data_IF_188878298441
#
_entry.id   IF_188878298441
#
_cell.length_a   1.000
_cell.length_b   1.000
_cell.length_c   1.000
_cell.angle_alpha   90.00
_cell.angle_beta   90.00
_cell.angle_gamma   90.00
#
_symmetry.space_group_name_H-M   'P 1'
#
loop_
_entity.id
_entity.type
_entity.pdbx_description
1 polymer ?
#
# COMPACT_ATOMS: atom_id res chain seq x y z
N UNK A 1 -11.03 -20.66 48.38
CA UNK A 1 -9.57 -20.48 47.94
C UNK A 1 -9.96 -20.34 46.64
N UNK A 2 -10.09 -19.37 45.92
CA UNK A 2 -9.68 -19.26 44.30
C UNK A 2 -8.26 -19.27 44.28
N UNK A 3 -7.93 -20.19 43.31
CA UNK A 3 -6.70 -19.81 42.04
C UNK A 3 -6.69 -18.75 41.56
N UNK A 4 -5.01 -17.78 42.38
CA UNK A 4 -5.42 -16.60 41.48
C UNK A 4 -4.89 -16.95 39.69
N UNK A 5 -5.05 -16.23 38.97
CA UNK A 5 -5.25 -16.00 37.68
C UNK A 5 -4.39 -15.83 37.03
N UNK A 6 -3.55 -16.65 36.44
CA UNK A 6 -2.27 -16.41 36.12
C UNK A 6 -2.55 -15.35 35.05
N UNK A 7 -1.74 -14.37 35.44
CA UNK A 7 -1.31 -13.42 34.56
C UNK A 7 -0.36 -13.81 33.14
N UNK A 8 -1.13 -13.77 31.83
CA UNK A 8 -0.47 -14.40 30.98
C UNK A 8 0.24 -12.87 30.17
N UNK A 9 1.73 -12.96 30.46
CA UNK A 9 2.84 -12.30 30.02
C UNK A 9 2.01 -12.16 28.16
N UNK A 10 2.44 -10.66 27.69
CA UNK A 10 2.02 -10.67 26.35
C UNK A 10 3.04 -11.71 25.43
N UNK A 11 2.50 -12.76 25.47
CA UNK A 11 2.94 -13.79 24.20
C UNK A 11 3.13 -13.17 23.23
N UNK A 12 4.27 -12.31 22.98
CA UNK A 12 4.87 -11.32 21.44
C UNK A 12 5.17 -13.14 20.42
N UNK A 13 4.64 -13.72 20.47
CA UNK A 13 5.13 -15.46 19.84
C UNK A 13 6.42 -14.79 18.68
N UNK A 14 7.77 -15.59 18.55
CA UNK A 14 8.29 -14.77 17.77
C UNK A 14 8.14 -15.05 16.21
N UNK A 15 6.71 -16.04 15.75
CA UNK A 15 5.99 -15.97 14.31
C UNK A 15 5.61 -14.25 13.99
N UNK A 16 5.13 -13.77 15.33
CA UNK A 16 4.54 -12.23 14.75
C UNK A 16 5.54 -11.17 14.40
N UNK A 17 6.80 -11.70 15.36
CA UNK A 17 7.58 -10.85 15.06
C UNK A 17 8.76 -10.88 13.60
N UNK A 18 8.33 -12.08 13.28
CA UNK A 18 9.36 -12.20 11.60
C UNK A 18 7.74 -12.16 10.87
N UNK A 19 6.88 -12.15 10.90
CA UNK A 19 5.90 -11.74 10.18
C UNK A 19 5.70 -10.51 9.67
N UNK A 20 5.40 -9.46 10.87
CA UNK A 20 5.89 -7.86 10.49
C UNK A 20 6.79 -7.64 9.45
N UNK A 21 8.01 -8.19 10.24
CA UNK A 21 9.01 -8.29 9.23
C UNK A 21 9.07 -8.53 8.26
N UNK A 22 8.97 -9.54 7.96
CA UNK A 22 8.47 -10.26 6.54
C UNK A 22 7.44 -8.94 5.77
N UNK A 23 6.59 -8.83 6.50
CA UNK A 23 5.56 -7.51 5.99
C UNK A 23 6.29 -6.00 5.50
N UNK A 24 7.25 -5.75 6.75
CA UNK A 24 8.00 -4.61 6.24
C UNK A 24 8.60 -4.73 5.33
N UNK A 25 9.66 -5.83 5.09
CA UNK A 25 10.26 -6.34 3.52
C UNK A 25 9.64 -5.94 2.28
N UNK A 26 8.22 -6.66 2.22
CA UNK A 26 7.71 -6.99 1.00
C UNK A 26 7.31 -5.59 0.81
N UNK A 27 7.23 -4.46 1.88
CA UNK A 27 6.75 -3.38 1.35
C UNK A 27 8.00 -2.59 0.93
N UNK A 28 8.90 -2.62 1.78
CA UNK A 28 9.78 -2.25 0.88
C UNK A 28 10.66 -2.45 -0.21
N UNK A 29 10.44 -3.68 -0.64
CA UNK A 29 10.60 -3.82 -1.79
C UNK A 29 9.61 -3.33 -2.98
N UNK A 30 8.49 -3.62 -2.66
CA UNK A 30 7.15 -2.71 -3.02
C UNK A 30 7.35 -1.24 -3.29
N UNK A 31 8.21 -0.69 -2.19
CA UNK A 31 8.69 0.62 -2.50
C UNK A 31 9.52 0.85 -3.37
N UNK A 32 10.54 -0.03 -3.63
CA UNK A 32 11.52 0.19 -4.83
C UNK A 32 11.25 0.02 -6.03
N UNK A 33 10.40 -0.78 -6.08
CA UNK A 33 9.77 -0.82 -7.79
C UNK A 33 8.52 0.26 -7.85
N UNK A 34 7.66 0.66 -7.00
CA UNK A 34 6.87 1.80 -6.89
C UNK A 34 8.05 3.41 -7.47
N UNK A 35 9.36 3.51 -6.51
CA UNK A 35 10.09 4.64 -6.68
C UNK A 35 10.30 4.34 -8.36
N UNK A 36 11.13 3.06 -8.75
CA UNK A 36 11.74 2.96 -10.17
C UNK A 36 10.39 3.07 -11.67
N UNK A 37 8.99 2.93 -11.06
CA UNK A 37 7.82 3.37 -11.99
C UNK A 37 7.61 4.44 -11.63
N UNK A 38 8.19 5.69 -10.25
CA UNK A 38 7.65 6.55 -10.38
C UNK A 38 8.23 7.82 -11.26
N UNK A 39 9.58 7.53 -10.97
CA UNK A 39 11.00 8.43 -11.61
C UNK A 39 11.95 7.04 -12.60
N UNK A 40 11.54 6.55 -13.48
CA UNK A 40 12.40 5.96 -14.39
C UNK A 40 13.90 6.49 -14.98
N UNK A 41 13.53 7.84 -14.99
CA UNK A 41 14.50 9.25 -15.49
C UNK A 41 15.79 8.72 -14.21
N UNK A 42 15.68 8.44 -13.02
CA UNK A 42 16.99 7.95 -12.47
C UNK A 42 17.73 6.71 -12.42
N UNK A 43 17.16 6.06 -14.08
CA UNK A 43 17.87 5.07 -14.43
C UNK A 43 18.44 5.45 -15.58
N UNK A 44 18.33 6.35 -15.84
CA UNK A 44 18.75 6.71 -17.57
C UNK A 44 17.96 5.97 -18.46
N UNK A 45 16.54 5.78 -18.09
CA UNK A 45 16.03 5.17 -19.37
C UNK A 45 15.53 5.96 -20.06
N UNK A 46 15.43 6.59 -21.49
CA UNK A 46 14.94 7.20 -22.49
C UNK A 46 13.33 7.32 -22.36
N UNK A 47 13.33 8.58 -22.23
CA UNK A 47 12.10 9.21 -22.80
C UNK A 47 10.89 9.20 -24.05
N UNK A 48 11.14 7.46 -23.86
CA UNK A 48 10.25 6.68 -25.04
C UNK A 48 9.02 7.14 -24.41
N UNK A 49 7.78 7.36 -25.15
CA UNK A 49 6.48 6.91 -24.56
C UNK A 49 6.17 5.70 -24.34
N UNK A 50 6.55 4.86 -25.18
CA UNK A 50 6.18 3.30 -24.61
C UNK A 50 7.31 2.81 -23.53
N UNK A 51 7.87 3.88 -22.93
CA UNK A 51 8.35 3.45 -21.50
C UNK A 51 7.68 4.23 -20.58
N UNK A 52 6.76 5.34 -20.81
CA UNK A 52 5.87 5.73 -19.55
C UNK A 52 4.67 4.86 -19.83
N UNK A 53 4.11 3.89 -20.62
CA UNK A 53 3.01 3.27 -20.24
C UNK A 53 3.81 2.19 -19.45
N UNK A 54 4.96 1.72 -19.36
CA UNK A 54 5.78 0.50 -18.73
C UNK A 54 5.69 1.15 -17.09
N UNK A 55 6.06 2.06 -16.92
CA UNK A 55 6.72 3.53 -15.98
C UNK A 55 5.11 3.29 -15.30
N UNK A 56 4.03 3.64 -15.27
CA UNK A 56 2.86 3.68 -14.75
C UNK A 56 2.25 2.04 -13.86
N UNK A 57 2.66 1.48 -15.12
CA UNK A 57 2.69 -0.38 -14.86
C UNK A 57 3.18 -0.71 -13.70
N UNK A 58 4.28 -0.37 -13.65
CA UNK A 58 5.67 -0.93 -12.44
C UNK A 58 5.12 0.08 -11.40
N UNK A 59 4.77 0.91 -11.81
CA UNK A 59 4.47 2.35 -10.28
C UNK A 59 3.31 1.67 -9.29
N UNK A 60 2.19 1.51 -10.21
CA UNK A 60 0.78 0.96 -9.88
C UNK A 60 1.23 -0.36 -9.32
N UNK A 61 1.94 -1.35 -9.65
CA UNK A 61 2.34 -2.73 -9.39
C UNK A 61 2.70 -2.50 -8.01
N UNK A 62 4.51 -1.93 -7.87
CA UNK A 62 4.55 -1.40 -6.51
C UNK A 62 3.63 -1.00 -5.38
N UNK A 63 2.41 -0.16 -5.65
CA UNK A 63 1.69 0.31 -5.27
C UNK A 63 1.05 -0.59 -4.38
N UNK A 64 0.85 -2.09 -4.83
CA UNK A 64 -0.22 -3.35 -4.52
C UNK A 64 0.62 -3.73 -3.49
N UNK A 65 2.26 -3.77 -4.18
CA UNK A 65 3.24 -4.69 -3.63
C UNK A 65 3.19 -3.96 -1.92
N UNK A 66 3.04 -2.68 -1.81
CA UNK A 66 3.11 -1.83 -0.55
C UNK A 66 2.16 -1.95 0.17
N UNK A 67 0.70 -2.35 -0.45
CA UNK A 67 -0.39 -2.70 0.11
C UNK A 67 -0.23 -3.70 0.54
N UNK A 68 0.01 -5.04 -0.13
CA UNK A 68 -0.03 -6.49 0.48
C UNK A 68 0.72 -6.34 1.75
N UNK A 69 2.12 -5.39 1.55
CA UNK A 69 3.34 -5.95 2.50
C UNK A 69 2.76 -4.71 3.64
N UNK A 70 2.15 -3.91 3.68
CA UNK A 70 1.21 -3.27 4.91
C UNK A 70 0.26 -3.68 5.63
N UNK A 71 -0.53 -4.73 4.57
CA UNK A 71 -1.54 -5.56 5.51
C UNK A 71 -0.85 -6.73 6.26
N UNK A 72 0.29 -7.26 5.14
CA UNK A 72 0.87 -8.62 6.21
C UNK A 72 1.62 -8.36 7.39
N UNK A 73 2.03 -6.88 7.47
CA UNK A 73 3.17 -6.25 8.25
C UNK A 73 1.93 -5.79 9.49
N UNK A 74 1.18 -5.08 9.18
CA UNK A 74 0.08 -4.33 10.30
C UNK A 74 -0.76 -5.79 10.98
N UNK A 75 -1.27 -6.46 9.98
CA UNK A 75 -1.54 -7.67 10.16
C UNK A 75 -0.90 -8.54 11.58
N UNK A 76 0.22 -8.72 12.00
CA UNK A 76 1.33 -9.54 12.30
C UNK A 76 0.95 -8.69 13.67
N UNK A 77 1.22 -7.39 13.84
CA UNK A 77 0.78 -6.66 14.71
C UNK A 77 -0.15 -6.92 15.45
N UNK A 78 -1.60 -7.34 15.11
CA UNK A 78 -2.63 -7.67 15.62
C UNK A 78 -2.84 -8.85 16.44
N UNK A 79 -1.99 -10.14 15.77
CA UNK A 79 -1.92 -11.40 16.51
C UNK A 79 -2.75 -11.84 16.53
N UNK A 80 -3.50 -12.83 17.61
CA UNK A 80 -4.74 -13.12 17.64
C UNK A 80 -5.86 -12.27 18.57
N UNK A 81 -5.93 -11.22 18.37
CA UNK A 81 -6.81 -10.19 19.20
C UNK A 81 -7.42 -9.82 17.64
N UNK A 82 -9.05 -9.59 18.28
CA UNK A 82 -9.92 -9.17 16.98
C UNK A 82 -10.18 -7.79 16.46
N UNK A 83 -9.86 -7.64 15.26
CA UNK A 83 -9.55 -6.20 14.47
C UNK A 83 -10.72 -5.18 15.16
N UNK A 84 -10.31 -3.95 15.55
CA UNK A 84 -11.36 -2.57 15.77
C UNK A 84 -11.61 -2.30 14.63
N UNK A 85 -13.51 -1.89 14.96
CA UNK A 85 -14.24 -0.93 13.48
C UNK A 85 -12.96 -0.10 12.66
N UNK A 86 -12.38 0.79 13.14
CA UNK A 86 -10.79 1.80 12.55
C UNK A 86 -10.41 1.25 11.64
N UNK A 87 -9.68 -0.36 12.49
CA UNK A 87 -8.75 -0.99 11.71
C UNK A 87 -9.72 -1.62 10.44
N UNK A 88 -10.66 -2.42 10.57
CA UNK A 88 -11.36 -3.01 9.24
C UNK A 88 -11.93 -1.94 8.45
N UNK A 89 -12.46 -1.04 8.98
CA UNK A 89 -12.66 0.91 7.71
C UNK A 89 -11.43 0.71 7.19
N UNK A 90 -10.24 0.91 7.75
CA UNK A 90 -8.65 0.99 7.55
C UNK A 90 -8.64 0.43 5.87
N UNK A 91 -8.71 -1.24 6.64
CA UNK A 91 -8.07 -2.18 5.26
C UNK A 91 -9.12 -1.60 4.38
N UNK A 92 -9.93 -1.58 4.50
CA UNK A 92 -11.63 -1.21 2.90
C UNK A 92 -11.07 0.16 2.36
N UNK A 93 -10.01 1.08 3.00
CA UNK A 93 -10.14 2.42 2.36
C UNK A 93 -8.91 1.67 1.51
N UNK A 94 -7.45 1.21 2.32
CA UNK A 94 -6.37 0.42 1.44
C UNK A 94 -6.95 0.14 0.05
N UNK A 95 -8.05 -0.84 0.49
CA UNK A 95 -8.25 -1.55 -0.92
C UNK A 95 -9.08 -0.40 -2.22
N UNK A 96 -9.77 0.17 -1.59
CA UNK A 96 -10.59 1.28 -2.21
C UNK A 96 -9.27 2.69 -3.28
N UNK A 97 -8.68 2.79 -2.29
CA UNK A 97 -7.69 3.70 -2.62
C UNK A 97 -6.60 3.17 -3.67
N UNK A 98 -6.06 1.76 -3.29
CA UNK A 98 -5.70 1.06 -4.65
C UNK A 98 -6.17 0.77 -5.82
N UNK A 99 -7.72 0.40 -6.11
CA UNK A 99 -8.34 0.72 -7.07
C UNK A 99 -8.73 1.58 -7.58
N UNK A 100 -8.53 3.42 -7.07
CA UNK A 100 -8.64 4.35 -7.46
C UNK A 100 -7.35 4.58 -8.01
N UNK A 101 -6.11 4.05 -7.63
CA UNK A 101 -4.85 4.35 -8.21
C UNK A 101 -4.82 3.70 -9.44
N UNK A 102 -5.86 2.72 -9.06
CA UNK A 102 -5.18 1.74 -10.80
C UNK A 102 -5.62 2.20 -11.58
N UNK A 103 -7.49 2.38 -11.73
CA UNK A 103 -8.02 2.59 -12.78
C UNK A 103 -7.79 4.25 -13.27
N UNK A 104 -7.46 5.13 -12.30
CA UNK A 104 -7.01 6.82 -12.62
C UNK A 104 -6.10 6.47 -13.06
N UNK A 105 -4.93 5.74 -12.66
CA UNK A 105 -3.43 5.42 -13.35
C UNK A 105 -3.30 4.89 -15.32
N UNK A 106 -4.34 3.71 -14.72
CA UNK A 106 -4.03 2.99 -16.31
C UNK A 106 -5.68 3.45 -17.09
N UNK A 107 -6.24 4.64 -16.81
CA UNK A 107 -7.59 5.33 -17.79
C UNK A 107 -6.98 5.36 -18.84
N UNK A 108 -5.59 5.02 -19.77
CA UNK A 108 -5.38 5.15 -20.95
C UNK A 108 -5.88 3.84 -21.29
N UNK A 109 -5.24 2.84 -20.60
CA UNK A 109 -5.37 1.27 -21.16
C UNK A 109 -6.31 1.03 -21.25
N UNK A 110 -7.22 0.98 -20.07
CA UNK A 110 -9.14 1.55 -20.33
C UNK A 110 -9.38 1.72 -21.51
N UNK A 111 -9.05 2.52 -22.35
CA UNK A 111 -9.49 3.41 -23.20
C UNK A 111 -10.66 4.97 -22.60
N UNK A 112 -10.29 4.83 -21.16
CA UNK A 112 -10.94 5.86 -20.52
C UNK A 112 -10.44 7.72 -21.06
N UNK A 113 -9.94 7.69 -22.15
CA UNK A 113 -9.20 9.31 -22.47
C UNK A 113 -10.50 10.35 -23.13
N UNK A 114 -9.91 11.46 -22.34
CA UNK A 114 -10.92 12.53 -23.58
C UNK A 114 -10.23 12.54 -24.58
N UNK A 115 -9.38 11.97 -25.38
CA UNK A 115 -8.24 12.70 -26.45
C UNK A 115 -8.81 11.47 -27.11
N UNK A 116 -9.13 11.58 -28.59
CA UNK A 116 -9.42 11.01 -29.77
C UNK A 116 -8.01 10.64 -30.09
N UNK A 117 -7.85 9.25 -29.80
CA UNK A 117 -7.31 8.29 -30.42
C UNK A 117 -5.38 8.70 -30.28
N UNK A 118 -4.68 9.01 -29.31
CA UNK A 118 -3.62 9.42 -29.15
C UNK A 118 -2.79 7.95 -29.68
N UNK A 119 -1.49 8.02 -30.38
CA UNK A 119 -0.69 7.17 -31.03
C UNK A 119 0.22 7.02 -29.73
N UNK A 120 0.08 7.22 -28.86
CA UNK A 120 0.73 7.06 -27.72
C UNK A 120 0.45 7.26 -26.64
N UNK A 121 0.18 6.02 -25.39
CA UNK A 121 -0.22 6.63 -24.45
C UNK A 121 0.40 7.36 -23.39
N UNK A 122 -0.73 8.69 -23.21
CA UNK A 122 0.15 9.61 -22.19
C UNK A 122 -0.48 10.20 -21.11
N UNK A 123 0.75 9.85 -20.03
CA UNK A 123 0.01 10.15 -18.68
C UNK A 123 -0.18 11.71 -18.11
N UNK A 124 -1.48 12.28 -18.05
CA UNK A 124 -2.19 12.96 -18.11
C UNK A 124 -2.29 14.04 -16.59
N UNK A 125 -2.23 15.39 -16.00
CA UNK A 125 -2.50 16.24 -14.81
C UNK A 125 -3.51 15.18 -14.24
N UNK A 126 -4.33 15.13 -14.90
CA UNK A 126 -5.95 14.56 -13.91
C UNK A 126 -5.52 12.95 -13.89
N UNK A 127 -5.00 12.12 -14.67
CA UNK A 127 -4.64 10.76 -13.97
C UNK A 127 -3.79 11.22 -12.46
N UNK A 128 -2.88 11.75 -13.08
CA UNK A 128 -1.74 12.24 -12.38
C UNK A 128 -2.27 12.44 -10.63
N UNK A 129 -3.26 13.49 -10.49
CA UNK A 129 -4.01 13.56 -9.38
C UNK A 129 -5.48 12.68 -9.44
N UNK A 130 -5.84 11.82 -9.21
CA UNK A 130 -6.52 10.65 -9.16
C UNK A 130 -5.64 9.45 -8.48
N UNK A 131 -4.80 9.43 -9.30
CA UNK A 131 -3.64 8.52 -8.57
C UNK A 131 -2.91 8.94 -7.33
N UNK A 132 -2.95 10.12 -6.98
CA UNK A 132 -2.55 10.63 -5.95
C UNK A 132 -2.97 11.10 -4.65
N UNK A 133 -4.56 11.11 -5.02
CA UNK A 133 -5.58 10.96 -4.38
C UNK A 133 -6.12 9.31 -3.82
N UNK A 134 -5.87 8.71 -4.71
CA UNK A 134 -5.81 6.72 -4.05
C UNK A 134 -4.47 6.69 -3.30
N UNK A 135 -3.57 7.47 -3.48
CA UNK A 135 -2.56 7.20 -2.76
C UNK A 135 -2.77 7.89 -1.36
N UNK A 136 -3.51 8.83 -0.92
CA UNK A 136 -3.77 9.43 0.34
C UNK A 136 -4.90 8.65 0.83
N UNK A 137 -5.64 8.00 0.43
CA UNK A 137 -7.06 7.19 0.76
C UNK A 137 -5.94 5.87 1.24
N UNK A 138 -4.99 5.26 0.17
CA UNK A 138 -4.42 3.95 1.46
C UNK A 138 -3.62 5.06 2.39
N UNK A 139 -3.29 5.62 1.97
CA UNK A 139 -2.16 5.88 3.47
C UNK A 139 -3.09 5.96 4.52
N UNK A 140 -4.24 6.67 4.64
CA UNK A 140 -5.26 6.82 5.82
C UNK A 140 -5.13 5.58 6.17
N UNK A 141 -5.57 4.66 4.81
CA UNK A 141 -6.40 3.10 5.70
C UNK A 141 -5.28 2.74 5.97
N UNK A 142 -3.89 2.60 6.01
CA UNK A 142 -2.85 2.32 6.42
C UNK A 142 -2.67 2.45 7.64
N UNK A 143 -2.99 3.82 8.26
CA UNK A 143 -2.91 4.69 9.17
C UNK A 143 -3.79 4.30 10.20
N UNK A 144 -4.61 4.18 9.84
CA UNK A 144 -6.64 3.37 10.39
C UNK A 144 -6.38 2.13 10.93
N UNK A 145 -5.44 1.22 10.22
CA UNK A 145 -5.46 -0.12 10.67
C UNK A 145 -4.39 -0.33 11.61
N UNK A 146 -3.27 1.04 12.26
CA UNK A 146 -2.09 0.59 12.77
C UNK A 146 -2.79 0.09 14.22
N UNK A 147 -2.73 -0.76 15.39
CA UNK A 147 -2.81 -1.27 16.49
C UNK A 147 -2.48 -0.01 17.87
N UNK A 148 -3.14 1.34 17.55
CA UNK A 148 -2.35 2.00 18.60
C UNK A 148 -2.42 1.67 19.97
N UNK A 149 -3.28 1.18 20.35
CA UNK A 149 -3.23 0.33 22.28
C UNK A 149 -2.29 -0.42 22.46
N UNK A 150 -1.28 -1.27 21.27
CA UNK A 150 -0.31 -2.19 21.44
C UNK A 150 0.89 -1.59 21.55
N UNK A 151 0.96 -0.06 20.95
CA UNK A 151 2.42 0.50 20.72
C UNK A 151 2.83 0.77 22.26
N UNK A 152 4.05 0.81 22.31
CA UNK A 152 4.66 1.08 23.97
C UNK A 152 4.61 2.34 24.21
N UNK A 153 3.62 2.97 24.99
CA UNK A 153 4.25 4.28 25.66
C UNK A 153 4.84 4.79 26.05
N UNK A 154 5.91 5.61 24.70
CA UNK A 154 7.34 6.40 25.08
C UNK A 154 7.11 7.19 26.36
N UNK A 155 7.58 6.61 27.37
CA UNK A 155 7.71 7.20 28.82
C UNK A 155 8.51 8.50 28.51
#
# INVERSE_FOLDING_TARGET
>A
MSLPHPITEPNTSPLARERARFGLLVTMFGFVIFIIGAKPEWLTLDRSPVVGFVQITVFTLGLGIICLGGYIGLAALWGSEEKSIPADIGLRLVATGYVISVFTGMADIFGMTVQANPEVPFFGPWQAVGVEIGMVVVALGLLLFVPYHRLPKKR
#
